data_IF_797693696404
#
_entry.id   IF_797693696404
#
_cell.length_a   1.000
_cell.length_b   1.000
_cell.length_c   1.000
_cell.angle_alpha   90.00
_cell.angle_beta   90.00
_cell.angle_gamma   90.00
#
_symmetry.space_group_name_H-M   'P 1'
#
loop_
_entity.id
_entity.type
_entity.pdbx_description
1 polymer ?
#
# COMPACT_ATOMS: atom_id res chain seq x y z
N UNK A 1 -15.62 4.40 -9.01
CA UNK A 1 -14.10 4.05 -8.47
C UNK A 1 -13.76 4.96 -7.64
N UNK A 2 -13.18 4.46 -6.82
CA UNK A 2 -12.77 5.00 -5.57
C UNK A 2 -11.00 5.23 -5.27
N UNK A 3 -10.83 6.24 -4.75
CA UNK A 3 -8.87 6.58 -4.33
C UNK A 3 -8.86 6.11 -2.94
N UNK A 4 -7.82 5.18 -2.69
CA UNK A 4 -7.41 5.07 -1.68
C UNK A 4 -5.73 5.39 -1.17
N UNK A 5 -5.53 5.66 -0.22
CA UNK A 5 -4.33 6.11 0.58
C UNK A 5 -3.94 4.72 1.42
N UNK A 6 -2.64 4.08 1.55
CA UNK A 6 -2.50 3.19 2.60
C UNK A 6 -1.02 3.69 3.16
N UNK A 7 -0.97 3.16 3.57
CA UNK A 7 0.62 3.18 4.68
C UNK A 7 0.92 1.90 4.93
N UNK A 8 2.08 1.39 4.32
CA UNK A 8 2.75 0.07 4.38
C UNK A 8 3.91 0.45 5.17
N UNK A 9 3.97 -0.44 6.27
CA UNK A 9 5.49 -0.93 7.07
C UNK A 9 5.85 -2.02 7.10
N UNK A 10 7.07 -2.27 7.31
CA UNK A 10 7.90 -3.72 7.60
C UNK A 10 7.48 -4.25 8.62
N UNK A 11 7.51 -5.79 8.47
CA UNK A 11 7.59 -6.52 10.14
C UNK A 11 8.94 -6.08 10.46
N UNK A 12 8.53 -6.21 12.03
CA UNK A 12 10.57 -5.54 12.47
C UNK A 12 11.17 -6.80 12.44
N UNK A 13 12.43 -6.47 12.24
CA UNK A 13 13.64 -7.54 12.54
C UNK A 13 13.84 -7.56 11.11
N UNK A 14 13.41 -6.69 9.35
CA UNK A 14 13.72 -7.34 8.30
C UNK A 14 14.14 -5.61 7.62
N UNK A 15 15.38 -5.33 7.34
CA UNK A 15 16.13 -4.28 6.95
C UNK A 15 15.69 -4.96 5.50
N UNK A 16 15.31 -3.55 4.63
CA UNK A 16 15.24 -3.04 3.89
C UNK A 16 15.26 -1.16 3.23
N UNK A 17 16.00 -0.94 2.29
CA UNK A 17 16.15 0.45 2.13
C UNK A 17 14.81 0.85 1.42
N UNK A 18 14.61 2.49 1.87
CA UNK A 18 13.41 2.64 1.50
C UNK A 18 12.80 2.60 -0.06
N UNK A 19 13.44 2.67 -0.49
CA UNK A 19 13.45 2.70 -2.01
C UNK A 19 12.80 1.48 -2.12
N UNK A 20 13.24 0.25 -1.66
CA UNK A 20 12.69 -1.20 -1.72
C UNK A 20 11.47 -1.00 -1.28
N UNK A 21 10.99 -0.65 -0.08
CA UNK A 21 9.84 -0.91 0.62
C UNK A 21 9.13 -0.50 -0.41
N UNK A 22 8.86 0.71 -0.58
CA UNK A 22 8.05 1.38 -1.25
C UNK A 22 7.70 1.13 -2.57
N UNK A 23 8.70 0.11 -3.76
CA UNK A 23 8.86 -0.39 -5.04
C UNK A 23 8.32 -1.47 -4.66
N UNK A 24 8.21 -2.83 -3.73
CA UNK A 24 8.01 -3.07 -3.70
C UNK A 24 6.19 -3.76 -3.61
N UNK A 25 6.08 -2.28 -2.40
CA UNK A 25 4.81 -2.32 -2.13
C UNK A 25 3.89 -2.17 -3.44
N UNK A 26 4.03 -1.18 -4.26
CA UNK A 26 3.61 -0.56 -5.79
C UNK A 26 3.92 -1.58 -6.31
N UNK A 27 4.35 -2.50 -6.54
CA UNK A 27 4.49 -3.71 -7.27
C UNK A 27 3.73 -5.00 -6.28
N UNK A 28 3.84 -5.44 -5.35
CA UNK A 28 2.31 -6.17 -4.70
C UNK A 28 1.08 -5.65 -5.32
N UNK A 29 0.94 -4.48 -4.99
CA UNK A 29 -0.61 -3.39 -5.50
C UNK A 29 -0.91 -3.89 -6.46
N UNK A 30 0.24 -3.66 -7.36
CA UNK A 30 -0.17 -3.45 -8.92
C UNK A 30 -0.49 -5.23 -9.15
N UNK A 31 -0.33 -5.80 -8.86
CA UNK A 31 -0.95 -7.32 -9.11
C UNK A 31 -2.25 -8.13 -8.93
N UNK A 32 -2.41 -7.16 -8.06
CA UNK A 32 -3.62 -7.52 -7.30
C UNK A 32 -5.32 -7.17 -8.30
N UNK A 33 -5.99 -7.83 -8.78
CA UNK A 33 -6.93 -7.63 -10.20
C UNK A 33 -8.19 -6.67 -9.19
N UNK A 34 -8.09 -5.66 -9.99
CA UNK A 34 -9.06 -4.37 -10.06
C UNK A 34 -8.20 -3.25 -8.74
N UNK A 35 -7.06 -3.37 -8.92
CA UNK A 35 -5.92 -2.16 -8.24
C UNK A 35 -5.60 -1.49 -9.67
N UNK A 36 -5.98 -0.35 -9.97
CA UNK A 36 -5.32 0.62 -10.68
C UNK A 36 -4.61 1.86 -10.38
N UNK A 37 -3.64 2.57 -11.17
CA UNK A 37 -3.31 3.98 -10.79
C UNK A 37 -2.50 3.87 -9.96
N UNK A 38 -1.67 3.06 -8.98
CA UNK A 38 -1.00 3.22 -7.70
C UNK A 38 0.21 3.75 -8.44
N UNK A 39 0.59 4.37 -7.29
CA UNK A 39 1.92 5.86 -7.18
C UNK A 39 2.36 5.97 -5.50
N UNK A 40 3.46 5.73 -5.19
CA UNK A 40 4.33 5.77 -4.14
C UNK A 40 4.53 7.62 -3.94
N UNK A 41 3.53 7.70 -3.11
CA UNK A 41 3.81 9.05 -2.49
C UNK A 41 4.49 9.58 -1.62
N UNK A 42 5.25 8.72 -0.62
CA UNK A 42 6.61 8.85 0.12
C UNK A 42 6.71 8.36 0.61
N UNK A 43 8.12 7.69 0.93
CA UNK A 43 8.91 6.81 1.31
C UNK A 43 9.94 7.64 2.64
N UNK A 44 9.77 6.45 3.74
CA UNK A 44 10.74 6.89 4.72
C UNK A 44 11.02 5.18 5.28
N UNK A 45 12.67 5.55 5.82
CA UNK A 45 12.90 3.96 6.52
C UNK A 45 11.79 3.41 7.93
N UNK A 46 11.42 2.12 7.01
CA UNK A 46 10.50 1.21 7.41
C UNK A 46 8.79 1.11 7.22
N UNK A 47 8.57 2.53 6.38
CA UNK A 47 7.35 3.24 6.04
C UNK A 47 7.64 3.54 4.94
N UNK A 48 6.18 2.87 3.79
CA UNK A 48 6.27 4.03 2.30
C UNK A 48 4.75 3.86 2.57
N UNK A 49 3.83 5.31 1.68
CA UNK A 49 2.85 5.78 1.84
C UNK A 49 2.47 5.92 0.68
N UNK A 50 1.50 5.09 -0.08
CA UNK A 50 0.82 4.28 -1.55
C UNK A 50 -0.74 4.95 -2.03
N UNK A 51 -0.85 5.39 -2.81
CA UNK A 51 -2.43 5.60 -3.07
C UNK A 51 -2.49 4.59 -4.61
N UNK A 52 -3.68 4.14 -5.04
CA UNK A 52 -3.77 3.57 -5.57
C UNK A 52 -5.95 3.69 -5.51
N UNK A 53 -6.29 3.42 -7.06
CA UNK A 53 -7.71 3.39 -7.04
C UNK A 53 -8.16 1.50 -6.98
N UNK A 54 -9.66 1.84 -6.47
CA UNK A 54 -10.35 0.77 -6.93
C UNK A 54 -11.97 0.63 -6.96
N UNK A 55 -12.28 -0.25 -7.41
CA UNK A 55 -13.97 -0.87 -7.52
C UNK A 55 -14.43 -1.38 -6.44
N UNK A 56 -13.56 -2.18 -6.11
CA UNK A 56 -13.83 -2.88 -4.91
C UNK A 56 -13.69 -2.63 -3.73
N UNK A 57 -14.66 -2.08 -2.84
CA UNK A 57 -14.95 -1.04 -1.68
C UNK A 57 -14.27 -1.99 -0.43
N UNK A 58 -14.42 -3.59 -0.49
CA UNK A 58 -13.76 -4.60 0.22
C UNK A 58 -12.27 -4.78 0.22
N UNK A 59 -11.38 -4.53 -0.43
CA UNK A 59 -10.09 -4.43 -1.42
C UNK A 59 -9.02 -3.77 0.09
N UNK A 60 -9.42 -2.93 0.83
CA UNK A 60 -8.39 -2.49 1.65
C UNK A 60 -8.65 -3.31 2.83
N UNK A 61 -9.30 -4.86 2.96
CA UNK A 61 -9.80 -5.00 3.89
C UNK A 61 -8.88 -6.71 3.86
N UNK A 62 -9.08 -6.84 2.64
CA UNK A 62 -7.81 -8.17 2.19
C UNK A 62 -6.41 -7.91 1.60
N UNK A 63 -5.89 -6.80 2.12
CA UNK A 63 -4.86 -6.21 1.37
C UNK A 63 -3.42 -6.64 2.13
N UNK A 64 -4.00 -6.56 3.69
CA UNK A 64 -3.58 -6.61 4.83
C UNK A 64 -2.79 -8.27 4.72
N UNK A 65 -3.56 -9.23 4.71
CA UNK A 65 -3.16 -10.40 4.23
C UNK A 65 -1.98 -10.73 3.19
N UNK A 66 -2.59 -9.74 2.43
CA UNK A 66 -1.94 -10.21 0.76
C UNK A 66 -0.72 -9.31 0.81
N UNK A 67 -0.08 -8.41 1.83
CA UNK A 67 0.99 -7.77 1.94
C UNK A 67 1.40 -8.37 3.42
N UNK A 68 1.14 -9.20 4.12
CA UNK A 68 1.50 -9.96 5.21
C UNK A 68 2.12 -11.20 4.76
N UNK A 69 2.13 -11.49 3.62
CA UNK A 69 2.53 -13.06 2.69
C UNK A 69 3.97 -12.41 2.29
N UNK A 70 4.17 -10.97 2.45
CA UNK A 70 5.48 -10.52 1.76
C UNK A 70 6.15 -10.03 2.76
N UNK A 71 6.20 -10.04 4.10
CA UNK A 71 7.00 -9.42 5.16
C UNK A 71 6.30 -7.93 5.05
N UNK A 72 5.52 -7.64 4.54
CA UNK A 72 5.11 -6.08 5.26
C UNK A 72 3.83 -6.35 5.68
N UNK A 73 3.67 -4.97 7.04
CA UNK A 73 2.98 -5.14 7.56
C UNK A 73 0.96 -3.72 6.97
N UNK A 74 -0.05 -3.52 6.61
CA UNK A 74 -0.73 -2.51 6.10
C UNK A 74 -1.30 -1.56 7.86
N UNK A 75 -0.79 -0.53 7.82
CA UNK A 75 -0.95 0.46 8.33
C UNK A 75 -1.88 1.65 7.78
N UNK A 76 -3.26 0.97 8.35
CA UNK A 76 -4.18 1.35 7.17
C UNK A 76 -4.68 3.34 7.69
N UNK A 77 -4.59 3.94 6.72
CA UNK A 77 -5.27 4.79 6.75
C UNK A 77 -6.03 5.76 5.62
N UNK A 78 -7.48 5.48 5.64
CA UNK A 78 -8.70 6.03 4.70
C UNK A 78 -8.70 7.04 5.11
N UNK A 79 -8.01 8.38 4.03
CA UNK A 79 -8.67 9.38 3.59
C UNK A 79 -9.13 9.24 2.46
N UNK A 80 -10.79 9.25 2.73
CA UNK A 80 -11.62 9.50 1.94
C UNK A 80 -11.80 10.50 1.95
N UNK A 81 -11.80 11.15 0.72
CA UNK A 81 -12.19 12.62 -0.13
C UNK A 81 -10.82 13.33 0.25
N UNK A 82 -9.64 13.32 -0.51
CA UNK A 82 -8.94 14.43 -1.24
C UNK A 82 -10.04 15.25 -2.05
N UNK A 83 -11.10 15.87 -1.67
CA UNK A 83 -11.82 16.91 -2.74
C UNK A 83 -10.54 17.98 -2.96
N UNK A 84 -10.56 18.20 -4.27
CA UNK A 84 -10.04 18.86 -4.96
C UNK A 84 -10.57 20.54 -4.43
#
# INVERSE_FOLDING_TARGET
MKKHLVVVKRRQGQETSVGDLGELARCALERIPGVWNCKLLKGAPGEATLSFETEKPELPHWLDAKLADRGMALDYAELCDWHS
#
